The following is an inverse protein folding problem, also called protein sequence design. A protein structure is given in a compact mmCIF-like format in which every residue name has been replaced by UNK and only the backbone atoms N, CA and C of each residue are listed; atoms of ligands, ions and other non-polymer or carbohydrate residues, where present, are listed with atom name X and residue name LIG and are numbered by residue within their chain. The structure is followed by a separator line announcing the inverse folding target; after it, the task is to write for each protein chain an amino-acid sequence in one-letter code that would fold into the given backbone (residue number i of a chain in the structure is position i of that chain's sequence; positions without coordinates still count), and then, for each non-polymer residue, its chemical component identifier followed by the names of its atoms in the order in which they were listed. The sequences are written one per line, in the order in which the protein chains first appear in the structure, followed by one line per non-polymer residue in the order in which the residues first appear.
data_IF_991304047446
#
_entry.id   IF_991304047446
#
_cell.length_a   1.000
_cell.length_b   1.000
_cell.length_c   1.000
_cell.angle_alpha   90.00
_cell.angle_beta   90.00
_cell.angle_gamma   90.00
#
_symmetry.space_group_name_H-M   'P 1'
#
loop_
_entity.id
_entity.type
_entity.pdbx_description
1 polymer ?
#
# COMPACT_ATOMS: atom_id res chain seq x y z
N UNK A 1 -40.23 -11.49 -51.22
CA UNK A 1 -41.28 -11.71 -50.14
C UNK A 1 -41.93 -10.65 -49.69
N UNK A 2 -43.41 -10.40 -49.75
CA UNK A 2 -44.03 -8.43 -50.20
C UNK A 2 -45.10 -8.89 -48.57
N UNK A 3 -44.84 -9.77 -47.45
CA UNK A 3 -45.60 -9.56 -46.41
C UNK A 3 -44.59 -9.34 -44.93
N UNK A 4 -44.79 -8.86 -44.58
CA UNK A 4 -44.09 -8.55 -42.88
C UNK A 4 -44.82 -9.69 -41.98
N UNK A 5 -44.11 -10.37 -41.25
CA UNK A 5 -44.82 -11.99 -40.48
C UNK A 5 -44.78 -10.90 -38.84
N UNK A 6 -43.32 -10.20 -38.66
CA UNK A 6 -43.78 -9.32 -37.77
C UNK A 6 -41.53 -8.91 -37.22
N UNK A 7 -41.94 -7.92 -36.16
CA UNK A 7 -40.95 -7.61 -35.85
C UNK A 7 -40.01 -8.04 -34.50
N UNK A 8 -39.05 -7.81 -33.94
CA UNK A 8 -38.77 -8.49 -32.33
C UNK A 8 -37.38 -7.48 -32.12
N UNK A 9 -37.51 -8.21 -30.85
CA UNK A 9 -36.28 -6.77 -29.81
C UNK A 9 -35.01 -8.22 -29.30
N UNK A 10 -33.93 -8.37 -29.59
CA UNK A 10 -32.96 -9.40 -29.02
C UNK A 10 -32.72 -8.91 -27.41
N UNK A 11 -33.21 -9.72 -27.08
CA UNK A 11 -32.63 -9.36 -25.16
C UNK A 11 -31.82 -10.10 -24.88
N UNK A 12 -31.30 -11.26 -25.24
CA UNK A 12 -29.80 -11.92 -24.97
C UNK A 12 -29.06 -12.66 -26.29
N UNK A 13 -28.51 -11.63 -26.90
CA UNK A 13 -27.09 -11.88 -27.87
C UNK A 13 -26.72 -13.50 -28.09
N UNK A 14 -26.36 -13.85 -26.95
CA UNK A 14 -25.11 -14.45 -26.25
C UNK A 14 -25.84 -15.32 -25.24
N UNK A 15 -26.72 -16.49 -25.75
CA UNK A 15 -27.18 -17.26 -24.41
C UNK A 15 -26.06 -18.65 -24.12
N UNK A 16 -25.52 -18.19 -22.81
CA UNK A 16 -24.48 -19.59 -22.50
C UNK A 16 -25.32 -20.96 -22.58
N UNK A 17 -26.31 -21.09 -22.79
CA UNK A 17 -26.74 -22.64 -23.02
C UNK A 17 -28.12 -22.44 -23.61
N UNK A 18 -28.60 -23.45 -23.93
CA UNK A 18 -30.10 -23.48 -24.76
C UNK A 18 -31.32 -23.24 -23.67
N UNK A 19 -32.34 -22.32 -23.47
CA UNK A 19 -33.26 -22.61 -22.98
C UNK A 19 -34.24 -23.84 -23.15
N UNK A 20 -35.03 -24.31 -22.15
CA UNK A 20 -35.89 -24.45 -22.24
C UNK A 20 -37.19 -24.39 -22.36
N UNK A 21 -38.46 -24.57 -23.18
CA UNK A 21 -39.63 -23.96 -23.62
C UNK A 21 -40.15 -23.57 -22.08
N UNK A 22 -40.22 -22.35 -22.17
CA UNK A 22 -41.59 -21.92 -20.94
C UNK A 22 -41.34 -22.18 -19.62
N UNK A 23 -39.47 -21.94 -19.37
CA UNK A 23 -39.15 -21.68 -18.37
C UNK A 23 -39.32 -20.70 -17.63
N UNK A 24 -39.96 -20.73 -16.36
CA UNK A 24 -40.26 -19.37 -15.67
C UNK A 24 -39.46 -19.17 -15.25
N UNK A 25 -38.20 -19.39 -14.88
CA UNK A 25 -37.31 -18.33 -14.48
C UNK A 25 -36.21 -18.10 -15.85
N UNK A 26 -36.11 -18.57 -16.75
CA UNK A 26 -36.22 -17.60 -17.66
C UNK A 26 -37.06 -16.52 -18.28
N UNK A 27 -37.97 -16.76 -18.76
CA UNK A 27 -39.16 -15.86 -18.63
C UNK A 27 -39.18 -14.51 -18.29
N UNK A 28 -39.20 -14.90 -16.59
CA UNK A 28 -39.15 -13.99 -15.72
C UNK A 28 -37.93 -12.86 -16.09
N UNK A 29 -36.92 -13.67 -16.06
CA UNK A 29 -35.80 -12.88 -16.10
C UNK A 29 -35.73 -12.30 -17.76
N UNK A 30 -36.13 -12.23 -18.52
CA UNK A 30 -36.26 -11.90 -20.06
C UNK A 30 -37.17 -10.78 -19.62
N UNK A 31 -38.49 -10.94 -18.64
CA UNK A 31 -39.52 -9.61 -18.68
C UNK A 31 -38.66 -8.97 -17.98
N UNK A 32 -38.17 -8.98 -16.87
CA UNK A 32 -37.23 -8.03 -16.30
C UNK A 32 -36.19 -7.20 -17.20
N UNK A 33 -35.41 -8.32 -18.10
CA UNK A 33 -34.51 -7.02 -19.20
C UNK A 33 -35.59 -6.29 -20.22
N UNK A 34 -36.68 -7.13 -20.72
CA UNK A 34 -37.45 -6.34 -21.68
C UNK A 34 -38.22 -5.11 -20.94
N UNK A 35 -38.44 -4.92 -19.90
CA UNK A 35 -38.92 -3.85 -18.87
C UNK A 35 -38.11 -3.27 -17.79
N UNK A 36 -37.03 -2.92 -17.66
CA UNK A 36 -36.03 -2.57 -17.11
C UNK A 36 -35.22 -1.74 -17.95
N UNK A 37 -35.49 -0.56 -16.99
CA UNK A 37 -34.83 0.55 -17.14
C UNK A 37 -33.41 0.51 -17.45
N UNK A 38 -32.62 1.29 -19.35
CA UNK A 38 -31.40 0.55 -19.27
C UNK A 38 -30.57 0.81 -18.17
N UNK A 39 -30.87 2.06 -17.57
CA UNK A 39 -29.67 2.17 -16.24
C UNK A 39 -30.11 0.98 -15.30
N UNK A 40 -30.88 0.57 -14.95
CA UNK A 40 -31.00 -0.89 -13.55
C UNK A 40 -30.27 -1.77 -14.54
N UNK A 41 -30.18 -2.59 -16.27
CA UNK A 41 -29.73 -3.12 -16.34
C UNK A 41 -28.02 -2.93 -16.40
N UNK A 42 -27.41 -1.71 -17.01
CA UNK A 42 -25.82 -1.38 -16.58
C UNK A 42 -25.72 -1.56 -15.08
N UNK A 43 -26.34 -1.26 -14.46
CA UNK A 43 -26.22 -1.32 -13.12
C UNK A 43 -26.24 -2.60 -12.35
N UNK A 44 -27.12 -3.53 -12.78
CA UNK A 44 -27.28 -4.87 -12.40
C UNK A 44 -26.00 -5.68 -13.13
N UNK A 45 -25.54 -5.43 -14.40
CA UNK A 45 -24.77 -5.90 -15.16
C UNK A 45 -22.96 -5.58 -14.27
N UNK A 46 -23.00 -4.15 -13.19
CA UNK A 46 -21.48 -4.29 -12.81
C UNK A 46 -21.59 -4.56 -11.70
N UNK A 47 -22.43 -4.93 -11.01
CA UNK A 47 -22.92 -5.70 -9.18
C UNK A 47 -22.15 -7.12 -9.79
N UNK A 48 -22.82 -7.72 -11.47
CA UNK A 48 -22.01 -9.17 -11.07
C UNK A 48 -21.10 -9.00 -11.94
N UNK A 49 -20.71 -8.14 -12.76
CA UNK A 49 -19.18 -8.28 -13.23
C UNK A 49 -18.66 -6.40 -13.18
N UNK A 50 -17.77 -6.46 -12.05
CA UNK A 50 -17.23 -4.89 -12.09
C UNK A 50 -15.73 -4.99 -12.49
N UNK A 51 -15.39 -3.53 -12.93
CA UNK A 51 -14.00 -3.53 -13.10
C UNK A 51 -14.07 -3.54 -15.15
N UNK A 52 -15.40 -3.21 -15.32
CA UNK A 52 -15.70 -3.30 -16.79
C UNK A 52 -15.09 -2.01 -17.13
N UNK A 53 -14.78 -2.21 -18.57
CA UNK A 53 -14.86 -0.80 -19.92
C UNK A 53 -16.10 -0.76 -20.36
N UNK A 54 -16.22 0.72 -20.62
CA UNK A 54 -17.45 1.00 -20.91
C UNK A 54 -18.14 0.51 -22.03
N UNK A 55 -16.96 0.22 -23.45
CA UNK A 55 -17.91 -0.64 -24.23
C UNK A 55 -18.31 -2.12 -23.80
N UNK A 56 -17.24 -2.84 -23.06
CA UNK A 56 -17.35 -3.86 -22.60
C UNK A 56 -18.74 -4.03 -22.05
N UNK A 57 -19.19 -2.96 -21.25
CA UNK A 57 -20.29 -3.14 -20.32
C UNK A 57 -21.25 -2.98 -21.13
N UNK A 58 -21.54 -2.00 -22.26
CA UNK A 58 -22.21 -2.03 -23.05
C UNK A 58 -22.98 -3.37 -23.69
N UNK A 59 -21.66 -3.69 -24.04
CA UNK A 59 -21.65 -5.06 -25.13
C UNK A 59 -22.39 -6.24 -24.32
N UNK A 60 -21.73 -5.96 -23.09
CA UNK A 60 -22.04 -7.70 -22.09
C UNK A 60 -23.84 -7.11 -21.38
N UNK A 61 -24.35 -5.69 -21.51
CA UNK A 61 -25.88 -5.50 -21.01
C UNK A 61 -27.24 -6.33 -21.72
N UNK A 62 -26.60 -6.12 -23.22
CA UNK A 62 -27.72 -7.06 -24.09
C UNK A 62 -28.50 -5.41 -24.83
N UNK A 63 -28.04 -4.08 -24.22
CA UNK A 63 -29.02 -2.89 -24.44
C UNK A 63 -28.83 -2.19 -26.09
N UNK A 64 -29.46 -1.99 -26.60
CA UNK A 64 -28.50 -1.27 -28.34
C UNK A 64 -27.79 -0.14 -27.22
N UNK A 65 -26.70 0.40 -28.67
CA UNK A 65 -25.82 1.08 -28.43
C UNK A 65 -25.95 2.57 -27.72
N UNK A 66 -26.98 3.04 -28.49
CA UNK A 66 -27.80 4.57 -28.49
C UNK A 66 -28.41 4.82 -26.58
N UNK A 67 -29.11 3.98 -26.11
CA UNK A 67 -29.95 4.08 -25.04
C UNK A 67 -29.03 3.53 -23.70
N UNK A 68 -28.05 2.52 -24.32
CA UNK A 68 -26.72 2.17 -23.16
C UNK A 68 -25.42 3.63 -22.69
N UNK A 69 -25.51 3.58 -24.16
CA UNK A 69 -24.68 5.44 -23.89
C UNK A 69 -25.53 5.97 -23.44
N UNK A 70 -26.46 6.82 -23.70
CA UNK A 70 -27.46 7.71 -22.70
C UNK A 70 -27.70 7.29 -21.52
N UNK A 71 -27.81 6.42 -21.07
CA UNK A 71 -28.23 5.78 -19.60
C UNK A 71 -26.68 5.54 -18.31
N UNK A 72 -25.15 5.24 -19.35
CA UNK A 72 -24.62 5.42 -18.67
C UNK A 72 -23.38 6.88 -18.61
N UNK A 73 -23.76 7.44 -19.10
CA UNK A 73 -23.86 9.03 -19.19
C UNK A 73 -24.36 9.71 -17.99
N UNK A 74 -25.69 9.02 -18.04
CA UNK A 74 -26.55 9.94 -16.80
C UNK A 74 -26.30 9.24 -15.75
N UNK A 75 -25.79 7.51 -15.31
CA UNK A 75 -25.36 7.05 -14.06
C UNK A 75 -24.22 7.89 -14.04
N UNK A 76 -23.12 7.97 -14.60
CA UNK A 76 -21.93 8.88 -14.28
C UNK A 76 -22.06 10.50 -14.59
N UNK A 77 -22.90 11.02 -14.78
CA UNK A 77 -23.00 12.54 -13.96
C UNK A 77 -23.58 12.36 -12.51
N UNK A 78 -24.51 11.28 -12.57
CA UNK A 78 -25.68 11.41 -10.97
C UNK A 78 -24.40 10.79 -10.23
N UNK A 79 -23.33 10.25 -10.27
CA UNK A 79 -22.02 9.61 -9.97
C UNK A 79 -22.59 8.40 -9.44
N UNK A 80 -23.70 7.64 -9.66
CA UNK A 80 -24.46 5.98 -9.47
C UNK A 80 -23.20 4.95 -10.02
N UNK A 81 -22.26 5.33 -11.05
CA UNK A 81 -21.15 5.35 -11.16
C UNK A 81 -20.03 6.16 -11.63
N UNK A 82 -18.99 5.28 -11.11
CA UNK A 82 -17.58 5.56 -11.33
C UNK A 82 -16.68 4.92 -12.11
N UNK A 83 -15.72 6.07 -12.92
CA UNK A 83 -14.52 5.06 -13.45
C UNK A 83 -13.49 5.11 -12.69
N UNK A 84 -12.75 3.79 -12.08
CA UNK A 84 -11.59 3.55 -11.82
C UNK A 84 -10.31 3.51 -13.04
N UNK A 85 -9.30 4.16 -12.96
CA UNK A 85 -8.50 3.53 -14.26
C UNK A 85 -9.11 3.36 -15.43
N UNK A 86 -10.61 3.78 -15.87
CA UNK A 86 -11.63 3.65 -17.07
C UNK A 86 -12.34 1.96 -16.85
N UNK A 87 -11.76 1.59 -15.52
CA UNK A 87 -12.87 0.47 -15.66
C UNK A 87 -13.95 1.04 -14.62
N UNK A 88 -15.45 0.68 -14.89
CA UNK A 88 -16.64 1.01 -14.15
C UNK A 88 -16.36 0.43 -12.93
N UNK A 89 -16.97 0.94 -11.91
CA UNK A 89 -17.25 0.50 -10.86
C UNK A 89 -19.07 1.58 -10.15
N UNK A 90 -20.01 0.45 -9.56
CA UNK A 90 -20.81 1.57 -8.98
C UNK A 90 -20.20 2.12 -7.78
N UNK A 91 -21.20 2.82 -7.09
CA UNK A 91 -20.85 3.88 -6.35
C UNK A 91 -20.82 2.76 -5.03
N UNK A 92 -21.68 1.89 -4.77
CA UNK A 92 -21.92 1.13 -3.62
C UNK A 92 -20.90 -0.01 -3.67
N UNK A 93 -19.95 -0.37 -5.13
CA UNK A 93 -18.68 -0.91 -5.08
C UNK A 93 -17.73 0.04 -4.33
N UNK A 94 -17.55 0.96 -4.92
CA UNK A 94 -17.04 2.05 -4.05
C UNK A 94 -16.40 2.18 -2.68
N UNK A 95 -17.92 2.74 -2.44
CA UNK A 95 -18.07 2.92 -1.00
C UNK A 95 -17.76 1.32 -0.28
N UNK A 96 -18.33 0.27 -0.24
CA UNK A 96 -17.48 -0.75 0.01
C UNK A 96 -16.50 -0.98 0.33
N UNK A 97 -15.19 -0.60 -0.65
CA UNK A 97 -14.28 -1.03 -1.04
C UNK A 97 -13.48 0.11 0.58
N UNK A 98 -13.86 1.67 0.07
CA UNK A 98 -13.25 2.12 0.85
C UNK A 98 -13.52 1.41 2.42
N UNK A 99 -14.93 1.07 2.64
CA UNK A 99 -15.66 1.17 4.27
C UNK A 99 -14.21 -0.19 4.65
N UNK A 100 -13.88 -1.51 3.57
CA UNK A 100 -13.13 -2.53 3.88
C UNK A 100 -11.64 -2.18 4.30
N UNK A 101 -10.97 -0.80 3.52
CA UNK A 101 -9.92 -0.29 3.11
C UNK A 101 -9.85 0.49 4.96
N UNK A 102 -10.73 1.20 5.29
CA UNK A 102 -10.74 1.82 6.78
C UNK A 102 -10.86 0.38 7.83
N UNK A 103 -12.16 -0.31 7.41
CA UNK A 103 -11.48 -1.79 8.59
C UNK A 103 -10.33 -2.25 8.40
N UNK A 104 -9.55 -2.54 7.86
CA UNK A 104 -8.38 -2.89 7.69
C UNK A 104 -7.24 -2.20 8.09
N UNK A 105 -7.42 -1.25 7.65
CA UNK A 105 -6.40 -0.18 8.58
C UNK A 105 -6.21 0.00 10.16
N UNK A 106 -8.08 -0.22 10.19
CA UNK A 106 -8.38 -0.46 12.20
C UNK A 106 -7.57 -1.47 12.50
N UNK A 107 -7.36 -2.62 11.92
CA UNK A 107 -7.32 -3.80 12.40
C UNK A 107 -5.61 -3.72 12.38
N UNK A 108 -5.07 -3.04 11.32
CA UNK A 108 -3.46 -3.27 11.15
C UNK A 108 -3.24 -2.17 12.71
N UNK A 109 -3.82 -1.15 13.07
CA UNK A 109 -3.75 -0.24 14.05
C UNK A 109 -3.55 -1.34 15.49
N UNK A 110 -4.80 -1.97 15.41
CA UNK A 110 -4.96 -2.58 16.79
C UNK A 110 -3.97 -3.21 16.87
N UNK A 111 -3.38 -4.31 15.48
CA UNK A 111 -2.68 -5.15 16.02
C UNK A 111 -0.93 -4.49 16.09
N UNK A 112 -0.68 -3.20 15.41
CA UNK A 112 0.49 -2.88 15.77
C UNK A 112 0.76 -1.30 15.96
N UNK A 113 0.14 -0.62 17.58
CA UNK A 113 0.03 0.21 17.76
C UNK A 113 0.90 1.62 17.67
N UNK A 114 2.10 0.75 17.82
CA UNK A 114 3.33 1.71 17.54
C UNK A 114 3.78 2.15 16.16
N UNK A 115 2.95 1.12 15.20
CA UNK A 115 3.50 1.68 14.25
C UNK A 115 2.44 2.85 13.15
N UNK A 116 3.19 3.65 12.28
CA UNK A 116 2.60 4.75 11.52
C UNK A 116 1.44 4.01 10.62
N UNK A 117 1.53 3.11 9.84
CA UNK A 117 0.19 2.89 9.30
C UNK A 117 0.98 1.35 8.62
N UNK A 118 0.26 1.27 7.26
CA UNK A 118 0.26 -0.25 6.54
C UNK A 118 0.74 -0.30 5.60
N UNK A 119 1.57 -0.73 4.58
CA UNK A 119 2.82 -0.99 3.44
C UNK A 119 1.43 -0.53 2.49
N UNK A 120 1.51 -0.11 1.72
CA UNK A 120 0.97 0.40 0.48
C UNK A 120 0.43 -0.77 -0.39
N UNK A 121 1.72 -1.64 -0.37
CA UNK A 121 1.83 -2.75 -1.14
C UNK A 121 0.66 -4.18 -1.06
N UNK A 122 0.56 -4.66 0.32
CA UNK A 122 0.07 -5.01 1.58
C UNK A 122 -1.42 -4.96 1.15
N UNK A 123 -1.49 -3.67 1.68
CA UNK A 123 -2.95 -2.75 1.60
C UNK A 123 -3.53 -3.48 0.38
N UNK A 124 -2.66 -2.76 -0.53
CA UNK A 124 -3.44 -3.70 -1.84
C UNK A 124 -3.63 -5.24 -2.31
N UNK A 125 -2.47 -5.79 -1.76
CA UNK A 125 -2.33 -7.61 -1.93
C UNK A 125 -3.83 -7.85 -0.65
N UNK A 126 -4.36 -7.14 0.22
CA UNK A 126 -5.45 -7.87 1.19
C UNK A 126 -6.62 -7.12 0.12
N UNK A 127 -6.50 -5.75 0.09
CA UNK A 127 -8.14 -5.03 -0.38
C UNK A 127 -8.67 -5.84 -1.42
N UNK A 128 -9.99 -6.56 -1.33
CA UNK A 128 -10.50 -7.41 -2.55
C UNK A 128 -11.82 -6.68 -2.76
N UNK A 129 -12.03 -6.83 -4.30
CA UNK A 129 -13.41 -6.83 -4.71
C UNK A 129 -14.32 -7.62 -5.08
N UNK A 130 -15.65 -7.71 -3.82
CA UNK A 130 -16.08 -8.73 -4.07
C UNK A 130 -16.81 -9.08 -5.76
N UNK A 131 -17.45 -10.29 -6.02
CA UNK A 131 -17.77 -9.93 -7.67
C UNK A 131 -18.68 -11.07 -7.55
N UNK A 132 -20.08 -11.81 -7.50
CA UNK A 132 -20.71 -12.83 -7.19
C UNK A 132 -20.00 -13.94 -7.57
N UNK A 133 -19.30 -14.46 -6.22
CA UNK A 133 -18.85 -15.71 -5.50
C UNK A 133 -17.32 -15.65 -5.76
N UNK A 134 -16.78 -14.56 -6.45
CA UNK A 134 -15.47 -14.82 -6.86
C UNK A 134 -14.77 -13.15 -5.78
N UNK A 135 -13.68 -13.14 -6.01
CA UNK A 135 -12.86 -11.77 -5.43
C UNK A 135 -11.94 -11.49 -6.16
N UNK A 136 -11.92 -9.86 -6.80
CA UNK A 136 -11.11 -9.44 -7.74
C UNK A 136 -9.88 -8.91 -6.86
N UNK A 137 -8.85 -8.84 -7.42
CA UNK A 137 -7.68 -8.46 -7.55
C UNK A 137 -7.71 -6.86 -8.13
N UNK A 138 -7.52 -5.22 -7.31
CA UNK A 138 -7.73 -4.39 -7.98
C UNK A 138 -6.34 -4.16 -8.66
N UNK A 139 -6.68 -3.38 -9.90
CA UNK A 139 -5.19 -3.26 -10.55
C UNK A 139 -4.75 -2.00 -9.84
N UNK A 140 -3.40 -1.72 -10.25
CA UNK A 140 -2.88 -0.44 -9.26
C UNK A 140 -3.08 1.04 -9.36
N UNK A 141 -3.42 1.33 -10.83
CA UNK A 141 -3.81 2.40 -10.81
C UNK A 141 -5.70 2.78 -10.49
N UNK A 142 -6.43 1.89 -10.32
CA UNK A 142 -7.40 2.04 -9.78
C UNK A 142 -7.35 1.56 -8.43
N UNK A 143 -6.82 1.13 -7.92
CA UNK A 143 -6.09 1.21 -6.58
C UNK A 143 -5.47 3.00 -5.94
N UNK A 144 -4.77 3.40 -6.75
CA UNK A 144 -4.54 4.69 -6.73
C UNK A 144 -5.52 5.86 -6.03
N UNK A 145 -6.38 5.79 -7.40
CA UNK A 145 -7.41 6.12 -7.59
C UNK A 145 -8.23 6.33 -6.29
N UNK A 146 -8.89 4.92 -5.76
CA UNK A 146 -9.07 4.34 -5.00
C UNK A 146 -8.79 5.20 -3.47
N UNK A 147 -7.64 5.10 -3.21
CA UNK A 147 -7.14 6.18 -1.91
C UNK A 147 -6.50 7.48 -1.95
N UNK A 148 -6.47 8.09 -3.54
CA UNK A 148 -6.49 9.16 -3.51
C UNK A 148 -8.01 10.37 -2.92
N UNK A 149 -9.35 9.55 -3.64
CA UNK A 149 -10.57 9.56 -3.28
C UNK A 149 -11.12 9.33 -1.74
N UNK A 150 -10.21 8.20 -1.17
CA UNK A 150 -10.56 8.39 0.43
C UNK A 150 -9.41 8.96 1.30
N UNK A 151 -8.70 9.61 0.84
CA UNK A 151 -7.64 10.65 1.25
C UNK A 151 -8.42 12.06 1.38
N UNK A 152 -9.18 12.36 0.21
CA UNK A 152 -9.87 13.82 -0.03
C UNK A 152 -10.57 13.36 0.47
N UNK A 153 -11.60 12.33 0.53
CA UNK A 153 -12.36 12.40 1.97
C UNK A 153 -12.45 12.11 3.31
N UNK A 154 -11.33 12.95 3.34
CA UNK A 154 -10.43 12.56 5.47
C UNK A 154 -10.59 11.33 5.84
N UNK A 155 -10.54 10.29 5.27
CA UNK A 155 -11.30 8.94 5.64
C UNK A 155 -10.03 8.23 6.27
N UNK A 156 -8.51 8.52 5.20
CA UNK A 156 -7.12 7.70 5.35
C UNK A 156 -6.06 9.29 5.17
N UNK A 157 -4.79 8.77 5.45
CA UNK A 157 -3.52 9.70 4.79
C UNK A 157 -2.88 8.79 4.33
N UNK A 158 -2.17 9.24 3.98
CA UNK A 158 -1.06 8.17 3.43
C UNK A 158 0.46 8.62 2.56
N UNK A 159 1.35 7.93 2.41
CA UNK A 159 2.04 8.73 1.67
C UNK A 159 2.45 7.79 0.41
N UNK A 160 4.26 7.71 0.23
CA UNK A 160 4.82 6.94 -1.44
C UNK A 160 4.38 5.55 -0.44
N UNK A 161 4.78 4.97 0.57
CA UNK A 161 5.47 3.80 1.45
C UNK A 161 3.95 3.23 2.00
N UNK A 162 3.63 4.36 2.96
CA UNK A 162 2.02 3.55 4.10
C UNK A 162 1.18 4.42 3.71
N UNK A 163 -0.16 3.74 4.20
CA UNK A 163 -1.38 4.01 4.51
C UNK A 163 -1.71 3.93 5.95
N UNK A 164 -2.58 4.73 6.46
CA UNK A 164 -3.11 4.57 7.45
C UNK A 164 -4.54 6.02 7.64
N UNK A 165 -5.14 5.57 8.96
CA UNK A 165 -6.97 6.65 9.10
C UNK A 165 -5.86 7.71 9.52
N UNK A 166 -7.20 8.46 8.99
CA UNK A 166 -6.09 10.01 9.44
C UNK A 166 -6.35 10.69 10.41
N UNK A 167 -7.38 10.06 11.46
CA UNK A 167 -7.57 10.02 12.99
C UNK A 167 -6.07 9.40 13.77
N UNK A 168 -5.69 8.57 12.96
CA UNK A 168 -4.37 7.76 14.23
C UNK A 168 -3.57 8.11 14.11
N UNK A 169 -2.91 8.41 15.24
CA UNK A 169 -1.76 8.84 16.13
C UNK A 169 -1.18 7.76 17.14
N UNK A 170 0.02 7.35 16.83
CA UNK A 170 1.10 6.62 17.39
C UNK A 170 1.00 7.34 18.90
N UNK A 171 0.41 6.76 20.23
CA UNK A 171 0.73 7.34 21.29
C UNK A 171 1.59 6.86 22.35
N UNK A 172 2.61 6.92 22.84
CA UNK A 172 3.47 5.90 23.52
C UNK A 172 2.82 6.72 25.49
N UNK A 173 2.56 5.32 25.61
CA UNK A 173 1.63 5.41 27.34
C UNK A 173 3.49 5.85 27.95
N UNK A 174 2.68 6.14 29.18
CA UNK A 174 4.11 7.17 30.17
C UNK A 174 5.40 6.18 30.28
N UNK A 175 5.12 4.45 30.51
CA UNK A 175 6.53 3.70 30.67
C UNK A 175 7.01 3.33 29.11
N UNK A 176 6.59 3.25 28.33
CA UNK A 176 7.46 2.94 26.86
C UNK A 176 7.92 4.34 26.75
N UNK A 177 7.15 5.46 27.43
CA UNK A 177 8.14 7.00 27.27
C UNK A 177 9.50 6.85 27.76
N UNK A 178 9.32 7.16 28.72
CA UNK A 178 10.54 6.63 29.36
C UNK A 178 11.45 5.26 29.09
N UNK A 179 11.35 4.71 28.88
CA UNK A 179 12.13 3.97 28.31
C UNK A 179 12.93 3.82 26.99
N UNK A 180 11.86 4.79 26.20
CA UNK A 180 12.82 5.00 25.25
C UNK A 180 13.57 5.99 25.17
N UNK A 181 13.56 7.43 26.38
CA UNK A 181 14.13 8.82 26.87
C UNK A 181 15.53 7.94 27.63
N UNK A 182 15.20 7.14 28.16
CA UNK A 182 16.42 6.24 29.32
C UNK A 182 17.26 5.68 27.97
N UNK A 183 16.75 4.62 26.98
CA UNK A 183 17.73 4.22 25.72
C UNK A 183 18.32 5.16 24.81
N UNK A 184 17.16 6.42 24.55
CA UNK A 184 18.44 7.06 23.62
C UNK A 184 19.67 8.10 24.21
N UNK A 185 19.24 8.30 25.90
CA UNK A 185 19.97 9.12 27.09
C UNK A 185 21.31 7.87 26.30
N UNK A 186 21.28 7.10 26.90
CA UNK A 186 21.97 5.69 26.92
C UNK A 186 22.91 5.94 25.55
N UNK A 187 22.40 5.60 24.08
CA UNK A 187 23.31 6.00 23.35
C UNK A 187 23.60 7.09 23.00
N UNK A 188 22.94 8.76 22.92
CA UNK A 188 23.72 9.94 23.26
C UNK A 188 24.74 9.98 24.27
N UNK A 189 24.99 9.16 25.27
CA UNK A 189 26.29 9.06 26.13
C UNK A 189 27.03 8.44 25.47
N UNK A 190 27.65 7.41 24.57
CA UNK A 190 28.20 6.42 23.90
C UNK A 190 27.56 6.50 22.58
N UNK A 191 27.91 7.97 21.38
CA UNK A 191 27.55 7.45 19.78
C UNK A 191 27.85 6.49 19.25
N UNK A 192 29.21 6.52 19.25
CA UNK A 192 29.95 5.69 18.59
C UNK A 192 30.42 3.87 19.84
N UNK A 193 29.73 3.66 20.70
CA UNK A 193 29.96 2.38 21.63
C UNK A 193 28.38 2.16 21.84
N UNK A 194 27.61 2.36 20.95
CA UNK A 194 26.35 2.41 21.75
C UNK A 194 26.05 0.49 22.35
N UNK A 195 24.75 0.44 23.59
CA UNK A 195 24.46 -0.68 23.73
C UNK A 195 24.15 -1.66 23.09
N UNK A 196 24.56 -2.81 22.88
CA UNK A 196 23.75 -4.24 21.93
C UNK A 196 22.82 -4.35 22.11
N UNK A 197 22.16 -5.24 21.05
CA UNK A 197 20.59 -5.02 21.00
C UNK A 197 19.76 -5.52 22.03
N UNK A 198 20.63 -6.56 22.85
CA UNK A 198 19.93 -7.31 23.68
C UNK A 198 19.75 -6.32 25.02
N UNK A 199 20.86 -5.61 25.51
CA UNK A 199 20.77 -4.51 26.44
C UNK A 199 19.86 -3.28 26.11
N UNK A 200 19.78 -3.19 24.80
CA UNK A 200 18.64 -2.07 23.91
C UNK A 200 17.56 -2.72 24.04
N UNK A 201 17.11 -3.96 23.91
CA UNK A 201 15.66 -4.16 24.41
C UNK A 201 15.60 -4.63 25.93
N UNK A 202 16.42 -4.79 26.42
CA UNK A 202 16.15 -4.71 28.03
C UNK A 202 16.17 -3.36 28.52
N UNK A 203 16.74 -2.30 27.93
CA UNK A 203 16.33 -0.91 27.92
C UNK A 203 14.72 -0.25 27.63
N UNK A 204 14.38 -0.77 27.18
CA UNK A 204 13.38 -0.71 26.23
C UNK A 204 11.78 -1.33 27.12
N UNK A 205 12.04 -2.74 27.95
CA UNK A 205 11.62 -3.39 28.81
C UNK A 205 11.29 -4.93 28.32
N UNK A 206 11.73 -5.55 27.24
CA UNK A 206 11.64 -6.66 26.88
C UNK A 206 10.39 -6.29 25.51
N UNK A 207 10.44 -4.88 25.09
CA UNK A 207 9.04 -4.73 24.08
C UNK A 207 10.09 -4.44 22.69
N UNK A 208 9.87 -5.42 21.72
CA UNK A 208 10.29 -5.79 20.65
C UNK A 208 9.57 -4.75 19.63
N UNK A 209 8.22 -4.82 19.40
CA UNK A 209 7.67 -3.73 18.64
C UNK A 209 7.98 -2.35 19.00
N UNK A 210 8.12 -1.75 20.65
CA UNK A 210 8.93 -0.66 20.52
C UNK A 210 10.27 -0.27 20.00
N UNK A 211 11.05 -1.62 20.09
CA UNK A 211 12.36 -1.25 19.19
C UNK A 211 12.11 -1.04 17.74
N UNK A 212 11.49 -1.80 17.14
CA UNK A 212 11.00 -1.94 15.69
C UNK A 212 10.60 -0.90 15.59
N UNK A 213 9.64 -0.08 16.20
CA UNK A 213 9.16 1.56 15.90
C UNK A 213 9.73 2.20 15.86
N UNK A 214 11.24 2.32 16.70
CA UNK A 214 11.70 3.60 17.01
C UNK A 214 12.98 3.29 15.82
N UNK A 215 13.27 2.21 14.99
CA UNK A 215 13.82 1.22 13.67
C UNK A 215 12.96 2.27 12.41
N UNK A 216 11.74 2.13 12.65
CA UNK A 216 10.85 2.24 11.62
C UNK A 216 10.82 3.77 11.64
N UNK A 217 10.90 4.50 12.40
CA UNK A 217 11.13 5.85 12.82
C UNK A 217 12.21 6.59 12.37
N UNK A 218 12.98 5.62 11.86
CA UNK A 218 14.65 6.00 12.24
C UNK A 218 15.14 7.03 13.43
N UNK A 219 14.70 6.65 14.20
CA UNK A 219 15.26 7.01 15.80
C UNK A 219 16.55 6.32 16.21
N UNK A 220 16.44 4.55 15.51
CA UNK A 220 17.22 3.93 15.78
C UNK A 220 18.07 3.33 14.19
N UNK A 221 19.12 2.68 14.04
CA UNK A 221 19.53 2.00 12.82
C UNK A 221 19.95 1.03 13.09
N UNK A 222 19.65 -0.31 12.39
CA UNK A 222 20.15 -1.53 12.84
C UNK A 222 20.78 -1.50 11.44
N UNK A 223 22.31 -2.35 11.88
CA UNK A 223 23.36 -2.25 11.32
C UNK A 223 23.60 -3.68 10.95
N UNK A 224 24.27 -4.16 9.82
CA UNK A 224 24.86 -5.75 10.04
C UNK A 224 25.48 -6.18 11.16
N UNK A 225 25.95 -7.32 11.74
CA UNK A 225 25.58 -7.64 13.15
C UNK A 225 24.72 -7.12 13.85
N UNK A 226 24.10 -6.57 13.79
CA UNK A 226 22.92 -6.28 15.05
C UNK A 226 23.51 -5.48 15.58
N UNK A 227 23.90 -4.50 15.15
CA UNK A 227 24.81 -3.42 15.77
C UNK A 227 23.69 -1.92 15.45
N UNK A 228 23.39 -1.25 16.60
CA UNK A 228 21.98 -0.42 16.55
C UNK A 228 22.90 0.91 16.91
N UNK A 229 22.62 1.81 15.97
CA UNK A 229 23.24 3.38 16.35
C UNK A 229 21.28 3.88 16.17
N UNK A 230 21.63 5.29 17.14
CA UNK A 230 20.65 6.62 16.57
C UNK A 230 21.13 7.39 15.38
N UNK A 231 19.97 7.36 14.12
CA UNK A 231 20.18 7.72 13.02
C UNK A 231 20.62 9.04 12.60
N UNK A 232 20.92 9.92 13.71
CA UNK A 232 21.39 10.78 13.58
C UNK A 232 23.32 10.55 13.73
N UNK A 233 23.80 9.88 14.61
CA UNK A 233 25.41 9.50 15.19
C UNK A 233 25.55 8.17 13.06
N UNK A 234 24.89 8.01 13.40
CA UNK A 234 24.97 7.36 11.92
C UNK A 234 25.39 8.17 10.92
N UNK A 235 24.18 8.87 11.13
CA UNK A 235 24.73 9.99 9.40
C UNK A 235 26.08 10.98 9.83
N UNK A 236 26.37 10.96 10.79
CA UNK A 236 27.65 11.75 11.71
C UNK A 236 28.74 11.32 11.07
N UNK A 237 28.58 9.64 11.68
CA UNK A 237 29.61 8.73 11.09
C UNK A 237 29.90 8.79 9.66
N UNK A 238 28.82 8.52 9.04
CA UNK A 238 28.98 8.89 7.34
C UNK A 238 29.48 9.72 6.85
N UNK A 239 29.31 10.81 7.09
CA UNK A 239 29.58 12.14 6.88
C UNK A 239 31.38 12.26 7.22
N UNK A 240 32.01 11.84 8.20
CA UNK A 240 33.15 11.95 8.84
C UNK A 240 34.16 11.26 7.93
N UNK A 241 33.42 9.85 8.19
CA UNK A 241 34.17 8.56 6.66
C UNK A 241 34.24 9.31 5.53
N UNK A 242 33.53 9.86 5.08
CA UNK A 242 33.46 10.49 3.32
C UNK A 242 34.31 11.70 3.66
N UNK A 243 34.21 12.65 4.31
CA UNK A 243 35.48 13.58 4.20
C UNK A 243 36.98 12.97 5.10
N UNK A 244 37.03 11.61 5.64
CA UNK A 244 38.16 11.11 5.58
C UNK A 244 38.71 10.95 4.16
N UNK A 245 37.83 10.06 3.37
CA UNK A 245 38.51 9.93 2.36
C UNK A 245 38.44 10.55 2.01
N UNK A 246 37.70 12.19 1.14
CA UNK A 246 37.96 12.87 0.55
C UNK A 246 39.69 13.19 0.89
N UNK A 247 39.88 13.56 2.01
CA UNK A 247 41.45 13.78 2.55
C UNK A 247 42.36 12.80 2.25
N UNK A 248 42.46 11.66 2.57
CA UNK A 248 43.17 10.82 2.32
C UNK A 248 43.56 9.99 1.26
N UNK A 249 42.12 9.70 0.90
CA UNK A 249 42.13 9.00 -0.60
C UNK A 249 41.49 8.17 -0.21
N UNK A 250 41.59 7.35 0.64
CA UNK A 250 41.20 5.90 1.37
C UNK A 250 40.86 5.87 3.05
N UNK A 251 40.26 4.78 3.63
CA UNK A 251 40.08 4.52 5.02
C UNK A 251 40.44 3.24 5.08
N UNK A 252 41.21 2.73 6.02
CA UNK A 252 41.14 1.32 6.44
C UNK A 252 40.58 0.76 7.84
N UNK A 253 39.94 -0.05 8.15
CA UNK A 253 39.30 -0.65 9.60
C UNK A 253 40.14 0.14 10.45
N UNK A 254 41.03 -0.19 10.71
CA UNK A 254 41.81 0.27 11.47
C UNK A 254 42.07 2.23 12.03
N UNK A 255 41.86 2.74 10.38
CA UNK A 255 41.75 4.23 10.92
C UNK A 255 40.36 4.37 11.07
N UNK A 256 39.48 3.98 10.54
CA UNK A 256 38.29 4.59 11.08
C UNK A 256 37.84 4.05 12.65
N UNK A 257 38.21 3.21 12.98
CA UNK A 257 38.81 2.57 14.63
C UNK A 257 39.42 3.69 15.61
N UNK A 258 40.06 4.49 14.98
CA UNK A 258 41.15 5.38 15.74
C UNK A 258 40.46 6.59 15.81
N UNK A 259 39.75 7.00 14.09
CA UNK A 259 38.45 8.34 14.22
C UNK A 259 37.36 8.49 14.80
N UNK A 260 37.48 7.04 15.07
CA UNK A 260 35.85 7.13 16.44
C UNK A 260 36.08 6.78 17.68
N UNK A 261 37.62 6.58 18.01
CA UNK A 261 37.95 5.99 19.69
C UNK A 261 36.75 4.68 19.76
N UNK A 262 36.46 3.68 19.11
CA UNK A 262 35.75 2.84 19.24
C UNK A 262 36.13 1.37 19.38
N UNK A 263 35.20 0.41 19.33
CA UNK A 263 35.77 -1.21 18.82
C UNK A 263 35.48 -1.57 17.59
N UNK A 264 36.23 -2.42 17.14
CA UNK A 264 36.18 -2.89 15.76
C UNK A 264 35.12 -3.34 14.92
N UNK A 265 34.07 -3.60 16.22
CA UNK A 265 32.65 -4.25 15.80
C UNK A 265 31.93 -3.28 14.81
N UNK A 266 31.75 -2.34 15.84
CA UNK A 266 30.80 -1.06 15.41
C UNK A 266 31.63 -0.28 14.24
N UNK A 267 32.61 0.06 14.14
CA UNK A 267 33.05 0.75 12.81
C UNK A 267 33.28 -0.31 11.30
N UNK A 268 33.21 -1.44 12.09
CA UNK A 268 32.79 -2.60 10.50
C UNK A 268 31.31 -2.56 10.07
N UNK A 269 30.48 -2.36 10.91
CA UNK A 269 29.00 -2.46 10.78
C UNK A 269 28.78 -1.07 9.84
N UNK A 270 29.22 -0.08 10.62
CA UNK A 270 29.36 1.21 9.38
C UNK A 270 30.13 0.78 7.92
N UNK A 271 30.95 0.68 7.93
CA UNK A 271 31.40 0.68 7.22
C UNK A 271 30.81 -0.72 5.85
N UNK A 272 30.62 -1.74 6.73
CA UNK A 272 29.40 -2.49 5.07
C UNK A 272 27.91 -2.11 5.12
N UNK A 273 27.44 -1.17 6.20
CA UNK A 273 26.41 -0.74 5.58
C UNK A 273 27.29 0.98 4.29
N UNK A 274 27.58 1.52 4.93
CA UNK A 274 28.03 2.28 3.36
C UNK A 274 28.30 1.57 2.41
N UNK A 275 29.38 0.12 2.62
CA UNK A 275 28.91 -0.42 1.33
C UNK A 275 28.04 -0.98 0.63
N UNK A 276 27.35 -1.38 1.48
CA UNK A 276 25.39 -1.85 1.09
C UNK A 276 25.27 -0.86 0.20
N UNK A 277 25.22 0.39 0.51
CA UNK A 277 24.56 1.48 0.19
C UNK A 277 24.86 2.49 -1.02
N UNK A 278 25.92 1.38 -1.78
CA UNK A 278 27.27 2.28 -2.38
C UNK A 278 27.55 3.33 -1.94
N UNK A 279 28.06 3.90 -0.99
CA UNK A 279 28.65 4.99 -1.01
C UNK A 279 30.07 4.59 -0.72
N UNK A 280 30.74 3.44 -0.34
CA UNK A 280 31.75 2.86 0.05
C UNK A 280 31.85 2.11 -1.53
N UNK A 281 33.27 1.75 -1.55
CA UNK A 281 33.73 -0.10 -2.16
C UNK A 281 34.94 -0.33 -1.28
N UNK A 282 34.78 -1.60 -1.26
CA UNK A 282 36.50 -2.14 -0.93
C UNK A 282 37.50 -2.62 -2.02
N UNK A 283 38.68 -1.64 -1.15
CA UNK A 283 39.56 -2.45 -2.37
C UNK A 283 40.72 -2.87 -1.62
N UNK A 284 40.90 -4.39 -1.12
CA UNK A 284 41.93 -4.71 -0.59
C UNK A 284 41.38 -4.66 0.72
N UNK A 285 42.52 -3.41 2.11
CA UNK A 285 42.18 -3.40 3.21
C UNK A 285 41.55 -2.06 3.78
N UNK A 286 41.63 -1.45 2.64
CA UNK A 286 40.86 0.09 2.40
C UNK A 286 39.34 -0.03 1.58
N UNK A 287 38.51 0.97 2.06
CA UNK A 287 37.48 1.57 1.53
C UNK A 287 37.87 2.71 0.81
N UNK A 288 37.13 3.09 -0.33
CA UNK A 288 37.23 4.29 -1.50
C UNK A 288 35.78 5.12 -1.42
N UNK A 289 35.58 5.92 -1.94
CA UNK A 289 34.71 6.46 -2.70
C UNK A 289 34.09 5.73 -3.43
N UNK A 290 32.86 5.47 -3.97
CA UNK A 290 32.44 5.18 -4.74
C UNK A 290 31.91 6.66 -5.63
N UNK A 291 32.51 6.48 -7.05
CA UNK A 291 32.28 8.25 -7.55
C UNK A 291 31.42 7.80 -8.50
N UNK A 292 29.95 8.91 -8.25
CA UNK A 292 28.85 9.16 -8.58
C UNK A 292 28.46 8.62 -10.39
#
# INVERSE_FOLDING_TARGET
PSATLGGGVVLNPHPRRRYRRFDPDVVARFETLARGAPDEILLQTLEREPLLAPDTLIGRSGLGSEPAQAALAELQQSGAVTALDGALLTRAAVDGLILSLTALLNEYHRANPLKRGMPRGEVRSRLRLPAQGRSLDLPVRAFNQLVQQAIDAQKIAGDEQLLWRADFRVTLDERRRRAVEQTMARYAASPYAPPNAAETLTLLGEDEALLDALIDQGQLRRMQGNVLFRGEDADAMFAQIRQFIAAEGSISLAQARDLFNTSRKYVQAVLEEMDAQRITRREGDVRVLRNA
#
